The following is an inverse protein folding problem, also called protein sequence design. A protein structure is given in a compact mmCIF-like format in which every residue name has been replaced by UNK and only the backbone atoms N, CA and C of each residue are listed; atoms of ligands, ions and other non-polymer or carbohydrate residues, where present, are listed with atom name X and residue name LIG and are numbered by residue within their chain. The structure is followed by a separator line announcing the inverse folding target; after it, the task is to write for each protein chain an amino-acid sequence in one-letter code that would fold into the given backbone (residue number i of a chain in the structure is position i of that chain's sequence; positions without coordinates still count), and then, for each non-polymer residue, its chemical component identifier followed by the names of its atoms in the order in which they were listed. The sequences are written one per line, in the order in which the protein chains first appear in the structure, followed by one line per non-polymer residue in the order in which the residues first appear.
data_IF_110830103662
#
_entry.id   IF_110830103662
#
_cell.length_a   1.000
_cell.length_b   1.000
_cell.length_c   1.000
_cell.angle_alpha   90.00
_cell.angle_beta   90.00
_cell.angle_gamma   90.00
#
_symmetry.space_group_name_H-M   'P 1'
#
loop_
_entity.id
_entity.type
_entity.pdbx_description
1 polymer ?
#
# COMPACT_ATOMS: atom_id res chain seq x y z
N UNK A 1 0.29 7.77 -4.37
CA UNK A 1 0.92 8.87 -3.56
C UNK A 1 2.36 7.82 -3.71
N UNK A 2 3.21 8.93 -3.70
CA UNK A 2 4.85 8.78 -3.36
C UNK A 2 5.54 9.00 -1.44
N UNK A 3 6.35 8.47 -1.31
CA UNK A 3 6.51 8.62 -0.05
C UNK A 3 8.36 9.03 0.13
N UNK A 4 8.83 9.34 -1.17
CA UNK A 4 10.26 9.58 -0.95
C UNK A 4 10.54 10.77 -0.24
N UNK A 5 9.93 12.10 -0.23
CA UNK A 5 10.12 12.83 0.54
C UNK A 5 10.38 12.89 2.38
N UNK A 6 8.90 11.69 2.60
CA UNK A 6 8.85 11.14 4.07
C UNK A 6 10.30 10.52 4.43
N UNK A 7 10.44 9.63 3.26
CA UNK A 7 12.03 8.40 3.29
C UNK A 7 12.99 10.21 3.41
N UNK A 8 13.57 10.64 2.66
CA UNK A 8 14.00 11.98 2.67
C UNK A 8 14.79 12.30 4.19
N UNK A 9 13.38 12.81 5.06
CA UNK A 9 13.02 13.46 6.03
C UNK A 9 13.69 12.49 7.19
N UNK A 10 13.14 11.11 7.49
CA UNK A 10 13.69 10.36 7.97
C UNK A 10 14.78 10.22 8.18
N UNK A 11 15.36 10.05 7.20
CA UNK A 11 16.92 9.49 7.08
C UNK A 11 17.94 10.97 7.71
N UNK A 12 17.58 12.14 7.12
CA UNK A 12 18.14 13.73 7.58
C UNK A 12 17.84 13.06 9.17
N UNK A 13 16.78 13.20 9.96
CA UNK A 13 16.64 13.03 11.56
C UNK A 13 17.42 11.71 11.61
N UNK A 14 17.85 10.72 11.52
CA UNK A 14 18.55 9.41 11.63
C UNK A 14 20.23 10.16 11.71
N UNK A 15 20.70 10.50 10.25
CA UNK A 15 21.67 11.02 10.69
C UNK A 15 22.31 12.43 11.45
N UNK A 16 21.18 13.16 11.68
CA UNK A 16 21.33 14.06 12.88
C UNK A 16 21.30 13.43 14.47
N UNK A 17 21.15 12.43 14.69
CA UNK A 17 20.95 11.64 15.85
C UNK A 17 19.85 12.19 16.87
N UNK A 18 18.56 12.88 15.99
CA UNK A 18 17.69 13.22 16.11
C UNK A 18 16.39 11.92 16.34
N UNK A 19 16.55 10.85 15.69
CA UNK A 19 16.23 9.77 15.79
C UNK A 19 17.10 8.01 15.66
N UNK A 20 17.13 7.38 17.04
CA UNK A 20 17.72 6.20 16.90
C UNK A 20 17.88 5.27 15.96
N UNK A 21 18.86 4.56 15.66
CA UNK A 21 19.09 3.50 14.74
C UNK A 21 18.01 2.42 14.98
N UNK A 22 18.34 1.98 16.34
CA UNK A 22 17.33 0.71 17.30
C UNK A 22 15.65 1.79 16.42
N UNK A 23 15.18 2.92 16.36
CA UNK A 23 13.76 3.14 16.32
C UNK A 23 13.71 2.99 14.52
N UNK A 24 14.55 2.87 13.52
CA UNK A 24 14.52 2.70 12.19
C UNK A 24 14.45 1.29 11.69
N UNK A 25 15.25 0.44 12.46
CA UNK A 25 15.41 -0.32 11.96
C UNK A 25 14.64 -1.44 12.77
N UNK A 26 13.63 -1.70 12.54
CA UNK A 26 11.87 -1.88 13.41
C UNK A 26 11.61 -3.65 12.47
N UNK A 27 11.84 -3.24 11.32
CA UNK A 27 11.71 -4.40 10.76
C UNK A 27 11.10 -5.43 11.43
N UNK A 28 9.99 -6.05 11.17
CA UNK A 28 9.16 -7.40 12.15
C UNK A 28 9.99 -8.48 11.54
N UNK A 29 9.91 -9.67 11.87
CA UNK A 29 10.29 -10.72 11.21
C UNK A 29 9.35 -11.49 10.00
N UNK A 30 7.77 -11.15 10.53
CA UNK A 30 7.26 -11.45 8.85
C UNK A 30 7.63 -10.39 7.74
N UNK A 31 7.79 -9.73 7.85
CA UNK A 31 8.23 -8.77 6.76
C UNK A 31 10.05 -9.14 6.23
N UNK A 32 10.30 -9.22 7.05
CA UNK A 32 11.63 -9.86 6.81
C UNK A 32 11.62 -11.61 5.55
N UNK A 33 10.45 -12.02 6.78
CA UNK A 33 10.29 -13.31 5.30
C UNK A 33 10.03 -12.59 4.46
N UNK A 34 9.28 -11.92 3.89
CA UNK A 34 7.95 -11.51 3.00
C UNK A 34 9.49 -10.78 1.94
N UNK A 35 10.46 -10.09 2.67
CA UNK A 35 11.44 -9.92 1.99
C UNK A 35 12.33 -11.03 1.09
N UNK A 36 12.50 -12.08 1.79
CA UNK A 36 13.17 -12.94 1.44
C UNK A 36 12.17 -13.90 0.21
N UNK A 37 11.16 -14.07 0.44
CA UNK A 37 10.11 -15.12 -0.09
C UNK A 37 9.52 -14.03 -1.52
N UNK A 38 9.43 -13.25 -1.21
CA UNK A 38 8.46 -12.18 -2.11
C UNK A 38 8.77 -11.22 -2.80
N UNK A 39 9.84 -10.79 -2.22
CA UNK A 39 10.91 -9.41 -2.24
C UNK A 39 11.92 -9.47 -3.48
N UNK A 40 11.91 -8.44 -4.03
CA UNK A 40 12.40 -8.29 -5.44
C UNK A 40 13.93 -6.94 -4.86
N UNK A 41 14.61 -7.60 -5.59
CA UNK A 41 16.40 -6.84 -4.96
C UNK A 41 15.80 -5.33 -5.68
N UNK A 42 16.57 -4.34 -4.84
CA UNK A 42 16.76 -3.27 -5.72
C UNK A 42 18.27 -2.99 -5.99
N UNK A 43 18.27 -1.73 -6.56
CA UNK A 43 19.54 -0.99 -6.88
C UNK A 43 20.52 -0.39 -5.74
N UNK A 44 19.34 0.03 -4.62
CA UNK A 44 19.85 1.21 -3.82
C UNK A 44 20.55 0.65 -2.37
N UNK A 45 21.57 0.76 -2.27
CA UNK A 45 21.99 -0.09 -0.65
C UNK A 45 21.52 0.60 0.26
N UNK A 46 21.56 -0.05 0.85
CA UNK A 46 20.96 0.09 2.43
C UNK A 46 21.64 1.51 3.10
N UNK A 47 20.95 2.50 3.14
CA UNK A 47 21.39 3.89 3.67
C UNK A 47 21.58 3.84 4.87
N UNK A 48 20.87 2.57 5.70
CA UNK A 48 21.64 2.79 7.53
C UNK A 48 22.81 1.94 7.61
N UNK A 49 22.96 0.59 6.85
CA UNK A 49 24.33 -0.14 6.99
C UNK A 49 25.32 -0.49 6.40
N UNK A 50 24.66 -0.04 4.94
CA UNK A 50 25.34 0.00 3.61
C UNK A 50 25.78 -1.27 3.42
N UNK A 51 25.20 -2.51 4.28
CA UNK A 51 25.88 -3.69 4.12
C UNK A 51 25.58 -4.64 2.83
N UNK A 52 23.98 -4.36 2.11
CA UNK A 52 23.64 -4.84 1.36
C UNK A 52 22.63 -4.00 0.57
N UNK A 53 22.46 -4.33 -0.40
CA UNK A 53 20.97 -3.63 -1.49
C UNK A 53 19.84 -4.05 -0.73
N UNK A 54 18.58 -3.37 -0.93
CA UNK A 54 17.59 -2.77 -0.10
C UNK A 54 16.84 -3.98 -1.38
N UNK A 55 16.14 -4.67 -0.28
CA UNK A 55 14.45 -5.37 -1.09
C UNK A 55 13.70 -4.60 -1.08
N UNK A 56 12.44 -4.62 -2.24
CA UNK A 56 11.31 -4.31 -2.63
C UNK A 56 10.09 -5.45 -2.47
N UNK A 57 9.40 -5.58 -1.77
CA UNK A 57 8.22 -6.16 -1.23
C UNK A 57 6.77 -5.03 -1.18
N UNK A 58 5.84 -6.20 -2.24
CA UNK A 58 4.39 -5.37 -2.31
C UNK A 58 3.72 -6.21 -1.41
N UNK A 59 2.85 -5.42 -0.81
CA UNK A 59 2.17 -5.65 -0.18
C UNK A 59 0.13 -5.42 -1.07
N UNK A 60 -0.55 -6.49 -0.67
CA UNK A 60 -1.93 -6.31 -1.24
C UNK A 60 -2.91 -5.67 0.50
N UNK A 61 -3.62 -5.47 -0.39
CA UNK A 61 -4.85 -4.73 0.92
C UNK A 61 -6.27 -4.47 0.39
N UNK A 62 -7.37 -5.01 0.44
CA UNK A 62 -8.45 -4.70 -0.15
C UNK A 62 -10.00 -5.40 0.36
N UNK A 63 -11.14 -5.01 0.61
CA UNK A 63 -11.63 -5.65 1.14
C UNK A 63 -12.60 -7.05 -0.03
N UNK A 64 -12.70 -6.28 -1.31
CA UNK A 64 -12.32 -8.02 -1.49
C UNK A 64 -11.76 -9.00 -2.15
N UNK A 65 -10.64 -8.74 -1.23
CA UNK A 65 -9.25 -9.82 -1.22
C UNK A 65 -9.28 -10.75 -0.56
N UNK A 66 -10.45 -10.82 0.42
CA UNK A 66 -10.74 -11.79 1.30
C UNK A 66 -9.19 -12.21 2.32
N UNK A 67 -9.30 -13.43 2.53
CA UNK A 67 -7.94 -13.93 3.01
C UNK A 67 -6.53 -13.51 2.15
N UNK A 68 -6.51 -13.08 1.47
CA UNK A 68 -5.11 -12.48 0.34
C UNK A 68 -4.89 -10.98 1.21
N UNK A 69 -5.92 -10.42 1.26
CA UNK A 69 -5.70 -8.96 2.13
C UNK A 69 -4.78 -9.06 3.62
N UNK A 70 -3.58 -8.27 2.98
CA UNK A 70 -2.57 -7.86 4.05
C UNK A 70 -1.49 -9.24 3.96
N UNK A 71 -1.34 -9.69 2.31
CA UNK A 71 -0.25 -10.65 1.92
C UNK A 71 0.73 -9.90 1.32
N UNK A 72 2.13 -10.10 1.13
CA UNK A 72 3.09 -9.92 0.11
C UNK A 72 2.92 -10.49 -1.10
N UNK A 73 2.96 -10.25 -2.29
CA UNK A 73 2.99 -10.84 -3.47
C UNK A 73 4.10 -10.16 -4.31
N UNK A 74 4.47 -11.15 -5.73
CA UNK A 74 5.07 -10.70 -6.58
C UNK A 74 4.62 -9.63 -7.73
N UNK A 75 5.55 -9.13 -8.34
CA UNK A 75 5.16 -8.18 -9.57
C UNK A 75 3.85 -9.08 -10.34
N UNK A 76 4.12 -10.55 -10.85
CA UNK A 76 3.27 -11.07 -11.54
C UNK A 76 2.06 -11.53 -11.28
N UNK A 77 2.16 -11.63 -9.65
CA UNK A 77 0.94 -12.01 -8.99
C UNK A 77 0.20 -10.75 -8.42
N UNK A 78 0.70 -9.80 -8.76
CA UNK A 78 -0.26 -8.29 -8.42
C UNK A 78 -0.96 -8.10 -9.74
N UNK A 79 -0.33 -8.59 -10.96
CA UNK A 79 -1.00 -8.22 -12.67
C UNK A 79 -2.33 -9.35 -12.43
N UNK A 80 -1.85 -10.44 -11.65
CA UNK A 80 -2.85 -11.35 -11.69
C UNK A 80 -3.94 -11.48 -10.80
N UNK A 81 -3.67 -10.68 -9.85
CA UNK A 81 -4.73 -10.17 -9.03
C UNK A 81 -5.86 -9.21 -9.94
N UNK A 82 -5.13 -8.07 -10.46
CA UNK A 82 -5.71 -7.26 -11.24
C UNK A 82 -6.47 -7.68 -11.86
N UNK A 83 -6.84 -8.76 -12.63
CA UNK A 83 -6.95 -9.14 -13.55
C UNK A 83 -8.59 -9.82 -13.04
N UNK A 84 -8.66 -10.40 -11.66
CA UNK A 84 -9.72 -11.36 -11.07
C UNK A 84 -10.50 -9.85 -9.78
N UNK A 85 -9.93 -9.27 -9.49
CA UNK A 85 -10.04 -7.77 -8.59
C UNK A 85 -10.48 -6.84 -9.07
N UNK A 86 -11.69 -5.98 -8.46
CA UNK A 86 -12.24 -4.68 -9.46
C UNK A 86 -11.32 -3.77 -8.93
N UNK A 87 -10.85 -4.00 -7.64
CA UNK A 87 -9.90 -2.71 -6.52
C UNK A 87 -9.01 -3.34 -5.91
N UNK A 88 -7.63 -2.75 -5.52
CA UNK A 88 -7.12 -3.12 -4.25
C UNK A 88 -5.52 -1.95 -4.54
N UNK A 89 -5.48 -1.81 -2.90
CA UNK A 89 -4.46 -1.03 -2.95
C UNK A 89 -3.03 -1.82 -3.04
N UNK A 90 -2.25 -1.40 -3.36
CA UNK A 90 -0.78 -2.31 -3.29
C UNK A 90 -0.08 -1.32 -2.00
N UNK A 91 1.02 -1.65 -1.36
CA UNK A 91 1.78 -0.65 -0.58
C UNK A 91 3.36 -1.69 -1.20
N UNK A 92 4.16 -0.80 -1.88
CA UNK A 92 5.67 -0.88 -1.71
C UNK A 92 6.76 -0.25 -0.96
N UNK A 93 7.06 -1.41 -0.15
CA UNK A 93 7.56 -1.05 0.79
C UNK A 93 9.51 -1.94 0.95
N UNK A 94 10.26 -0.75 1.41
CA UNK A 94 11.86 -1.38 0.93
C UNK A 94 11.78 -1.66 2.60
N UNK A 95 13.08 -2.95 2.52
CA UNK A 95 13.34 -3.71 3.40
C UNK A 95 15.13 -4.04 2.95
N UNK A 96 15.92 -3.65 4.11
CA UNK A 96 16.80 -3.92 4.73
C UNK A 96 17.17 -5.46 5.60
N UNK A 97 17.38 -6.50 4.90
CA UNK A 97 17.44 -8.22 5.42
C UNK A 97 18.62 -8.02 7.00
N UNK A 98 19.58 -7.48 6.76
CA UNK A 98 21.11 -7.40 7.80
C UNK A 98 20.60 -6.19 9.00
N UNK A 99 19.57 -5.27 8.77
CA UNK A 99 19.63 -4.28 9.94
C UNK A 99 18.09 -4.02 10.07
N UNK A 100 17.02 -4.83 9.55
CA UNK A 100 16.16 -4.12 9.76
C UNK A 100 15.36 -3.03 9.45
N UNK A 101 15.77 -2.52 8.37
CA UNK A 101 15.82 -1.39 8.13
C UNK A 101 14.42 -1.49 7.04
N UNK A 102 13.19 -0.50 7.39
CA UNK A 102 12.55 -0.77 6.47
C UNK A 102 12.00 0.47 6.16
N UNK A 103 11.31 1.09 4.99
CA UNK A 103 10.40 2.35 4.45
C UNK A 103 9.16 1.98 3.27
N UNK A 104 8.31 2.90 3.84
CA UNK A 104 7.22 2.95 2.51
C UNK A 104 7.48 3.48 1.80
N UNK A 105 7.63 3.47 0.34
CA UNK A 105 8.23 4.13 -0.60
C UNK A 105 6.90 4.00 -1.93
N UNK A 106 6.30 3.70 -2.04
CA UNK A 106 5.11 3.85 -2.91
C UNK A 106 3.46 3.37 -2.00
N UNK A 107 2.60 4.10 -2.51
CA UNK A 107 1.19 3.54 -2.51
C UNK A 107 0.44 3.85 -3.86
N UNK A 108 -0.59 2.95 -4.71
CA UNK A 108 -0.86 2.65 -5.54
C UNK A 108 -2.46 1.79 -5.35
N UNK A 109 -3.46 2.11 -6.48
CA UNK A 109 -4.48 0.95 -6.44
C UNK A 109 -3.95 0.43 -7.52
N UNK A 110 -4.36 -0.96 -7.49
CA UNK A 110 -4.48 -1.61 -9.15
C UNK A 110 -6.06 -2.49 -9.19
N UNK A 111 -6.52 -2.75 -10.73
CA UNK A 111 -7.86 -3.14 -10.41
C UNK A 111 -8.48 -2.60 -11.82
N UNK A 112 -9.19 -3.41 -12.64
CA UNK A 112 -9.91 -2.85 -13.76
C UNK A 112 -10.77 -1.23 -13.66
N UNK A 113 -9.90 -0.46 -14.17
CA UNK A 113 -11.17 1.15 -13.94
C UNK A 113 -12.39 0.58 -14.82
N UNK A 114 -13.49 0.88 -13.47
CA UNK A 114 -14.44 1.01 -14.14
C UNK A 114 -14.76 1.15 -15.69
N UNK A 115 -15.07 0.98 -16.64
CA UNK A 115 -15.30 1.32 -17.92
C UNK A 115 -15.89 2.85 -17.50
N UNK A 116 -15.32 4.18 -18.17
CA UNK A 116 -16.13 5.32 -17.57
C UNK A 116 -17.07 5.11 -18.33
N UNK A 117 -18.46 5.81 -17.91
CA UNK A 117 -19.99 5.12 -18.14
C UNK A 117 -20.04 6.26 -19.55
N UNK A 118 -20.65 5.54 -20.43
CA UNK A 118 -20.51 6.04 -21.97
C UNK A 118 -21.07 7.80 -21.60
N UNK A 119 -20.54 8.83 -21.85
CA UNK A 119 -21.19 9.77 -21.78
C UNK A 119 -22.54 9.83 -23.11
N UNK A 120 -23.26 10.26 -22.17
CA UNK A 120 -24.92 10.05 -22.54
C UNK A 120 -25.16 11.05 -23.94
N UNK A 121 -25.31 10.74 -24.81
CA UNK A 121 -25.54 11.53 -26.18
C UNK A 121 -25.95 12.96 -25.99
N UNK A 122 -25.47 13.87 -26.76
CA UNK A 122 -25.82 14.84 -26.39
C UNK A 122 -27.58 14.92 -26.92
N UNK A 123 -28.37 15.26 -26.00
CA UNK A 123 -29.98 15.31 -26.67
C UNK A 123 -30.07 16.60 -28.10
N UNK A 124 -30.06 15.99 -28.85
CA UNK A 124 -30.58 16.55 -30.07
C UNK A 124 -31.06 17.40 -29.94
N UNK A 125 -31.42 19.08 -30.88
CA UNK A 125 -32.02 19.98 -30.57
C UNK A 125 -32.74 19.74 -31.42
N UNK A 126 -33.82 19.82 -30.47
CA UNK A 126 -35.82 19.70 -31.01
C UNK A 126 -35.30 21.36 -32.49
N UNK A 127 -35.52 20.76 -33.59
CA UNK A 127 -36.86 21.41 -34.85
C UNK A 127 -36.01 22.67 -35.07
N UNK A 128 -35.51 21.54 -36.88
CA UNK A 128 -35.94 22.59 -37.96
C UNK A 128 -36.50 22.37 -38.72
N UNK A 129 -37.84 22.01 -39.17
CA UNK A 129 -38.69 21.67 -40.47
C UNK A 129 -37.32 22.55 -41.75
N UNK A 130 -36.74 21.61 -42.74
CA UNK A 130 -36.91 22.25 -43.87
C UNK A 130 -36.93 21.52 -45.21
N UNK A 131 -38.31 21.41 -45.92
CA UNK A 131 -38.65 21.28 -47.20
C UNK A 131 -37.93 20.31 -47.98
N UNK A 132 -38.87 18.83 -48.34
CA UNK A 132 -39.23 18.70 -49.40
C UNK A 132 -38.41 18.35 -50.82
N UNK A 133 -38.28 16.84 -50.64
CA UNK A 133 -38.28 16.44 -52.16
C UNK A 133 -38.89 14.56 -52.43
N UNK A 134 -39.79 14.68 -53.32
CA UNK A 134 -40.81 13.19 -53.65
C UNK A 134 -39.50 12.15 -54.01
N UNK A 135 -39.59 11.17 -52.96
CA UNK A 135 -39.51 9.82 -53.64
C UNK A 135 -40.47 8.87 -53.42
N UNK A 136 -40.89 7.90 -54.46
CA UNK A 136 -41.67 6.77 -54.88
C UNK A 136 -41.82 5.61 -53.81
N UNK A 137 -42.87 5.69 -53.47
CA UNK A 137 -43.00 4.24 -52.17
C UNK A 137 -42.34 3.06 -53.69
N UNK A 138 -42.36 1.77 -52.69
CA UNK A 138 -42.62 0.29 -53.03
C UNK A 138 -42.87 -0.20 -51.71
N UNK A 139 -43.94 -1.12 -51.82
CA UNK A 139 -44.43 -2.16 -50.69
C UNK A 139 -43.58 -2.92 -49.37
N UNK A 140 -44.91 -3.36 -48.84
CA UNK A 140 -44.59 -4.47 -47.56
C UNK A 140 -44.03 -5.77 -48.14
N UNK A 141 -43.93 -6.38 -46.89
CA UNK A 141 -44.20 -7.84 -46.65
C UNK A 141 -44.33 -8.07 -45.36
N UNK A 142 -45.00 -8.73 -44.80
CA UNK A 142 -45.74 -9.18 -43.57
C UNK A 142 -45.15 -10.81 -43.02
N UNK A 143 -44.31 -10.38 -41.98
CA UNK A 143 -44.60 -11.55 -41.15
C UNK A 143 -43.67 -11.34 -39.22
N UNK A 144 -44.81 -11.13 -38.26
CA UNK A 144 -45.15 -12.65 -37.76
C UNK A 144 -44.62 -13.54 -36.64
N UNK A 145 -44.52 -12.93 -35.12
CA UNK A 145 -44.19 -13.92 -34.16
C UNK A 145 -42.73 -14.09 -33.75
N UNK A 146 -42.67 -14.22 -32.40
CA UNK A 146 -41.60 -14.45 -31.92
C UNK A 146 -41.15 -14.62 -30.06
N UNK A 147 -42.33 -14.54 -29.62
CA UNK A 147 -41.93 -13.90 -28.07
C UNK A 147 -41.90 -15.29 -27.25
N UNK A 148 -41.22 -15.25 -26.12
CA UNK A 148 -40.22 -16.14 -25.65
C UNK A 148 -40.07 -15.30 -24.21
N UNK A 149 -40.71 -14.44 -22.89
CA UNK A 149 -40.48 -15.01 -21.35
C UNK A 149 -38.80 -15.10 -20.76
N UNK A 150 -38.83 -14.44 -20.05
CA UNK A 150 -39.54 -13.77 -18.33
C UNK A 150 -38.44 -15.44 -17.80
N UNK A 151 -37.44 -15.11 -17.13
CA UNK A 151 -37.48 -14.49 -15.54
C UNK A 151 -36.03 -14.88 -14.83
N UNK A 152 -35.80 -13.83 -14.33
CA UNK A 152 -35.90 -13.63 -12.98
C UNK A 152 -35.51 -14.89 -11.32
N UNK A 153 -34.53 -14.75 -10.66
CA UNK A 153 -34.64 -14.81 -9.07
C UNK A 153 -32.71 -15.08 -9.11
N UNK A 154 -32.61 -14.55 -7.91
CA UNK A 154 -32.46 -14.31 -6.51
C UNK A 154 -31.62 -14.95 -5.69
N UNK A 155 -31.10 -15.10 -4.62
CA UNK A 155 -31.25 -15.87 -3.33
C UNK A 155 -29.29 -15.92 -3.08
N UNK A 156 -28.56 -15.34 -2.42
CA UNK A 156 -28.64 -15.07 -0.87
C UNK A 156 -28.08 -16.97 -0.37
N UNK A 157 -27.04 -16.43 0.52
CA UNK A 157 -26.94 -17.88 1.64
C UNK A 157 -24.99 -18.24 1.12
N UNK A 158 -24.74 -17.50 2.15
CA UNK A 158 -23.21 -17.74 3.38
C UNK A 158 -24.29 -17.43 4.11
N UNK A 159 -23.45 -18.10 5.75
CA UNK A 159 -22.07 -18.39 5.93
C UNK A 159 -21.79 -19.55 6.95
N UNK A 160 -20.51 -19.76 7.22
CA UNK A 160 -19.81 -20.14 8.54
C UNK A 160 -18.33 -20.34 8.01
N UNK A 161 -17.33 -20.01 8.19
CA UNK A 161 -16.15 -19.76 9.53
C UNK A 161 -15.71 -20.66 9.73
N UNK A 162 -14.27 -20.42 9.84
CA UNK A 162 -13.19 -21.36 10.75
C UNK A 162 -11.90 -20.25 10.26
N UNK A 163 -11.22 -19.92 11.59
CA UNK A 163 -10.54 -18.74 11.66
C UNK A 163 -9.03 -19.21 11.52
N UNK A 164 -8.57 -17.48 11.08
CA UNK A 164 -7.01 -17.79 10.65
C UNK A 164 -6.46 -16.30 11.77
N UNK A 165 -6.13 -16.14 12.87
CA UNK A 165 -5.31 -15.14 13.52
C UNK A 165 -4.21 -14.67 12.98
N UNK A 166 -4.59 -13.44 11.72
CA UNK A 166 -3.49 -12.74 11.10
C UNK A 166 -3.40 -11.27 11.33
N UNK A 167 -2.72 -11.33 12.46
CA UNK A 167 -1.87 -10.36 13.11
C UNK A 167 -1.69 -9.02 12.41
N UNK A 168 -2.30 -7.76 12.59
CA UNK A 168 -2.66 -6.61 12.33
C UNK A 168 -1.09 -6.10 12.36
N UNK A 169 0.07 -5.67 11.69
CA UNK A 169 1.16 -5.08 11.58
C UNK A 169 1.85 -5.21 10.72
N UNK A 170 2.51 -4.22 9.73
CA UNK A 170 2.64 -2.54 10.15
C UNK A 170 2.28 -2.16 8.70
N UNK A 171 2.10 -1.29 8.53
CA UNK A 171 1.76 -0.77 6.64
C UNK A 171 2.92 0.63 6.90
N UNK A 172 3.57 0.61 7.71
CA UNK A 172 4.16 1.99 7.94
C UNK A 172 3.77 2.68 9.15
N UNK A 173 4.69 2.29 10.21
CA UNK A 173 4.39 3.64 11.94
C UNK A 173 5.20 4.72 11.51
N UNK A 174 4.04 5.20 11.01
CA UNK A 174 3.84 7.13 11.14
C UNK A 174 3.89 7.40 12.98
N UNK A 175 4.84 7.19 13.81
CA UNK A 175 5.12 7.71 14.67
C UNK A 175 4.62 8.75 15.00
N UNK A 176 3.75 9.26 15.84
CA UNK A 176 3.39 10.49 16.39
C UNK A 176 4.54 11.20 17.54
N UNK A 177 5.15 12.00 16.66
CA UNK A 177 6.24 12.99 17.95
C UNK A 177 5.46 13.17 19.29
N UNK A 178 5.84 12.08 20.00
CA UNK A 178 5.95 12.24 21.41
C UNK A 178 6.75 13.74 22.00
N UNK A 179 6.71 14.50 22.02
CA UNK A 179 7.25 15.61 22.46
C UNK A 179 8.33 15.21 24.16
N UNK A 180 9.25 14.84 23.77
CA UNK A 180 10.23 14.61 25.16
C UNK A 180 10.13 15.78 25.16
N UNK A 181 9.51 15.64 27.31
CA UNK A 181 9.98 16.46 28.21
C UNK A 181 11.57 16.63 28.26
N UNK A 182 12.10 18.16 28.49
CA UNK A 182 13.15 18.34 28.86
C UNK A 182 13.66 17.93 30.29
N UNK A 183 14.66 17.52 30.16
CA UNK A 183 16.17 17.49 31.21
C UNK A 183 15.89 18.19 32.26
N UNK A 184 16.25 18.38 33.26
CA UNK A 184 15.78 19.54 34.20
C UNK A 184 17.75 19.51 34.29
N UNK A 185 18.70 21.04 34.60
CA UNK A 185 19.90 20.97 34.43
C UNK A 185 20.63 20.10 36.04
N UNK A 186 21.72 19.91 35.97
CA UNK A 186 22.01 19.22 37.12
C UNK A 186 22.89 20.15 37.76
N UNK A 187 22.57 19.35 39.37
CA UNK A 187 23.64 19.90 40.32
C UNK A 187 25.08 19.54 40.87
N UNK A 188 25.32 20.29 40.69
CA UNK A 188 26.78 20.17 41.12
C UNK A 188 27.76 19.39 41.94
N UNK A 189 29.10 18.63 41.97
CA UNK A 189 29.70 18.75 42.12
C UNK A 189 29.77 18.63 44.40
N UNK A 190 30.21 17.58 44.77
CA UNK A 190 31.26 17.40 45.71
C UNK A 190 32.11 16.11 45.59
N UNK A 191 33.41 16.46 45.51
CA UNK A 191 34.75 16.04 45.97
C UNK A 191 34.87 16.16 47.03
N UNK A 192 35.95 14.58 47.25
CA UNK A 192 36.30 14.13 48.10
C UNK A 192 37.76 13.86 48.32
N UNK A 193 38.52 14.34 47.80
CA UNK A 193 39.61 13.57 48.01
C UNK A 193 40.44 13.34 49.85
N UNK A 194 40.65 12.03 49.92
CA UNK A 194 41.46 11.83 50.71
C UNK A 194 42.50 11.34 50.36
N UNK A 195 43.69 11.31 50.43
CA UNK A 195 44.89 11.05 50.18
C UNK A 195 45.47 10.56 51.19
N UNK A 196 46.63 10.17 51.23
CA UNK A 196 47.59 9.40 52.07
C UNK A 196 47.81 8.13 53.58
N UNK A 197 49.06 7.31 53.66
CA UNK A 197 49.89 6.83 52.50
C UNK A 197 50.37 5.57 53.31
N UNK A 198 51.04 4.81 52.63
CA UNK A 198 52.14 4.71 52.83
C UNK A 198 52.48 2.74 53.72
N UNK A 199 53.26 1.72 53.10
CA UNK A 199 53.70 0.74 54.20
C UNK A 199 53.91 -0.23 53.14
N UNK A 200 55.63 -0.51 52.91
CA UNK A 200 56.29 -1.36 52.10
C UNK A 200 56.66 -2.85 53.40
N UNK A 201 56.58 -3.61 53.00
CA UNK A 201 57.14 -4.90 52.86
C UNK A 201 56.64 -6.00 52.97
#
# INVERSE_FOLDING_TARGET
MDYALRRRSLLAEVYSGRTGVSEVCDANPYLLRAAKFHGKPSRVVCPICRKEQLTIVSWVFGEHLGAISGSARTAEELVMLATRFTEFAVHVVEVCRTCSWNHLVKSYVLGAARPARPARPPRAPRGQLERGRRATAPARPVNSEGRHHQSSSDASGGPATEGVDQARGNPGAQRRRVRRRAAPPGSARRSNDHDHPAGDR
#
